data_IF_826898018725
#
_entry.id   IF_826898018725
#
_cell.length_a   1.000
_cell.length_b   1.000
_cell.length_c   1.000
_cell.angle_alpha   90.00
_cell.angle_beta   90.00
_cell.angle_gamma   90.00
#
_symmetry.space_group_name_H-M   'P 1'
#
loop_
_entity.id
_entity.type
_entity.pdbx_description
1 polymer ?
#
# COMPACT_ATOMS: atom_id res chain seq x y z
N UNK A 1 4.40 -14.77 -15.59
CA UNK A 1 4.61 -14.60 -14.26
C UNK A 1 4.61 -13.04 -13.96
N UNK A 2 3.40 -12.42 -13.10
CA UNK A 2 3.63 -10.79 -13.23
C UNK A 2 5.43 -10.10 -11.87
N UNK A 3 6.12 -9.88 -12.66
CA UNK A 3 7.56 -9.22 -12.11
C UNK A 3 6.93 -8.14 -10.62
N UNK A 4 5.65 -7.97 -10.60
CA UNK A 4 5.19 -7.21 -9.14
C UNK A 4 3.79 -8.09 -8.49
N UNK A 5 4.84 -8.48 -7.09
CA UNK A 5 4.16 -9.04 -6.15
C UNK A 5 3.43 -8.85 -5.00
N UNK A 6 2.19 -8.80 -4.73
CA UNK A 6 1.46 -7.75 -3.56
C UNK A 6 0.93 -8.58 -2.58
N UNK A 7 0.70 -8.09 -1.41
CA UNK A 7 0.77 -8.78 -0.31
C UNK A 7 -0.08 -7.86 0.76
N UNK A 8 -1.01 -8.31 1.75
CA UNK A 8 -1.97 -7.55 2.24
C UNK A 8 -1.72 -8.20 4.02
N UNK A 9 -1.57 -6.90 4.84
CA UNK A 9 -0.72 -7.60 6.03
C UNK A 9 -2.17 -6.78 7.03
N UNK A 10 -2.48 -7.10 7.50
CA UNK A 10 -3.38 -6.55 8.50
C UNK A 10 -2.68 -5.79 10.01
N UNK A 11 -2.84 -4.65 9.97
CA UNK A 11 -2.88 -4.12 11.05
C UNK A 11 -2.96 -3.15 11.53
N UNK A 12 -2.72 -2.03 12.63
CA UNK A 12 -3.36 -0.99 13.18
C UNK A 12 -2.35 -0.13 13.71
N UNK A 13 -2.40 1.23 13.86
CA UNK A 13 -1.86 2.47 13.97
C UNK A 13 -2.25 2.18 15.50
N UNK A 14 -0.90 2.89 16.42
CA UNK A 14 -0.58 3.29 17.79
C UNK A 14 -1.98 3.92 18.39
N UNK A 15 -2.71 4.35 18.16
CA UNK A 15 -4.24 4.65 18.63
C UNK A 15 -5.10 2.89 18.56
N UNK A 16 -4.91 2.18 17.73
CA UNK A 16 -5.89 1.23 17.38
C UNK A 16 -6.50 0.90 15.95
N UNK A 17 -6.35 2.01 15.45
CA UNK A 17 -7.35 2.00 14.21
C UNK A 17 -6.88 0.57 13.41
N UNK A 18 -7.74 0.28 13.04
CA UNK A 18 -7.26 -0.77 11.95
C UNK A 18 -7.05 -0.47 10.79
N UNK A 19 -6.24 -1.24 9.65
CA UNK A 19 -5.87 -0.74 8.30
C UNK A 19 -4.96 -1.64 8.14
N UNK A 20 -5.35 -1.58 6.74
CA UNK A 20 -4.68 -3.06 5.50
C UNK A 20 -3.02 -2.28 5.13
N UNK A 21 -2.08 -2.78 5.61
CA UNK A 21 -0.78 -2.49 4.84
C UNK A 21 -0.50 -3.43 3.45
N UNK A 22 -0.70 -2.67 2.21
CA UNK A 22 -0.46 -3.51 0.79
C UNK A 22 1.16 -2.65 0.58
N UNK A 23 1.52 -3.88 0.62
CA UNK A 23 3.19 -4.23 0.00
C UNK A 23 3.12 -4.53 -0.97
N UNK A 24 3.91 -4.03 -2.11
CA UNK A 24 4.65 -4.49 -3.55
C UNK A 24 6.25 -4.95 -3.28
N UNK A 25 6.17 -5.51 -3.98
CA UNK A 25 7.59 -6.43 -4.25
C UNK A 25 8.25 -5.74 -5.62
N UNK A 26 8.83 -5.77 -6.18
CA UNK A 26 9.36 -5.95 -7.64
C UNK A 26 10.49 -7.25 -7.36
N UNK A 27 10.27 -8.49 -8.50
CA UNK A 27 10.96 -9.12 -8.36
C UNK A 27 12.22 -9.73 -9.58
N UNK A 28 11.95 -8.63 -10.02
CA UNK A 28 13.12 -8.55 -11.05
C UNK A 28 14.42 -8.16 -10.60
N UNK A 29 15.55 -8.89 -11.14
CA UNK A 29 17.13 -8.89 -10.54
C UNK A 29 17.58 -7.42 -10.65
N UNK A 30 17.62 -6.66 -11.35
CA UNK A 30 17.40 -5.45 -10.92
C UNK A 30 16.56 -4.51 -10.47
N UNK A 31 15.38 -4.98 -9.77
CA UNK A 31 14.36 -3.96 -9.40
C UNK A 31 13.78 -3.08 -10.40
N UNK A 32 13.48 -3.53 -12.10
CA UNK A 32 12.95 -2.14 -12.86
C UNK A 32 11.82 -3.19 -13.42
N UNK A 33 10.51 -2.73 -13.43
CA UNK A 33 9.55 -2.88 -14.11
C UNK A 33 9.35 -1.98 -15.43
N UNK A 34 8.59 -2.83 -16.02
CA UNK A 34 8.11 -1.89 -17.43
C UNK A 34 6.94 -1.26 -17.45
N UNK A 35 6.36 -0.46 -17.77
CA UNK A 35 4.64 0.13 -17.80
C UNK A 35 3.87 -0.94 -17.72
N UNK A 36 3.94 -1.98 -19.38
CA UNK A 36 3.39 -2.84 -19.39
C UNK A 36 2.76 -3.99 -18.32
N UNK A 37 3.88 -4.11 -17.15
CA UNK A 37 3.40 -4.61 -16.03
C UNK A 37 2.61 -5.06 -15.40
N UNK A 38 1.96 -3.30 -15.57
CA UNK A 38 0.78 -2.78 -14.27
C UNK A 38 -0.84 -3.47 -15.16
N UNK A 39 -0.11 -3.77 -16.73
CA UNK A 39 -1.57 -4.36 -17.10
C UNK A 39 -1.72 -5.63 -16.39
N UNK A 40 -3.24 -5.77 -16.11
CA UNK A 40 -3.98 -6.43 -15.35
C UNK A 40 -3.32 -6.92 -13.94
N UNK A 41 -2.48 -5.95 -13.37
CA UNK A 41 -2.00 -6.42 -12.21
C UNK A 41 -3.18 -6.10 -11.04
N UNK A 42 -3.56 -6.91 -10.13
CA UNK A 42 -5.27 -7.08 -9.31
C UNK A 42 -4.27 -6.82 -8.06
N UNK A 43 -5.58 -6.35 -7.16
CA UNK A 43 -5.42 -6.16 -5.63
C UNK A 43 -5.45 -7.96 -5.70
N UNK A 44 -4.82 -8.27 -4.03
CA UNK A 44 -4.68 -9.66 -3.43
C UNK A 44 -6.63 -9.67 -2.88
N UNK A 45 -6.89 -10.78 -3.11
CA UNK A 45 -8.06 -11.50 -2.44
C UNK A 45 -7.88 -10.78 -1.11
N UNK A 46 -9.56 -11.02 -0.53
CA UNK A 46 -9.61 -10.46 1.35
C UNK A 46 -9.19 -9.21 1.51
N UNK A 47 -8.88 -8.50 0.71
CA UNK A 47 -8.87 -6.80 1.04
C UNK A 47 -10.00 -6.28 2.00
N UNK A 48 -10.19 -5.80 3.28
CA UNK A 48 -11.45 -5.53 3.86
C UNK A 48 -11.02 -4.02 3.16
N UNK A 49 -11.97 -3.16 2.51
CA UNK A 49 -12.39 -2.04 2.36
C UNK A 49 -13.13 -1.24 2.91
N UNK A 50 -13.35 -1.60 3.94
CA UNK A 50 -13.90 -0.58 5.28
C UNK A 50 -12.95 0.12 6.03
N UNK A 51 -11.60 -0.48 5.52
CA UNK A 51 -10.94 -0.19 6.17
C UNK A 51 -9.63 0.95 5.30
N UNK A 52 -9.10 1.65 5.88
CA UNK A 52 -7.98 2.39 5.18
C UNK A 52 -6.84 1.52 4.91
N UNK A 53 -6.28 2.02 3.58
CA UNK A 53 -4.89 0.73 3.06
C UNK A 53 -3.87 1.87 2.80
N UNK A 54 -2.34 1.52 3.01
CA UNK A 54 -1.30 2.32 3.08
C UNK A 54 -0.55 1.15 2.06
N UNK A 55 0.11 1.54 0.97
CA UNK A 55 0.96 0.99 -0.07
C UNK A 55 2.28 1.24 0.73
N UNK A 56 3.17 0.52 0.67
CA UNK A 56 4.36 0.37 0.67
C UNK A 56 5.03 -0.40 -0.26
N UNK A 57 6.41 0.03 -0.71
CA UNK A 57 7.00 -0.86 -1.65
C UNK A 57 8.68 0.17 -2.31
N UNK A 58 9.41 -0.06 -2.72
CA UNK A 58 10.41 0.26 -3.70
C UNK A 58 9.73 0.52 -4.86
N UNK A 59 9.76 1.16 -5.66
CA UNK A 59 9.18 1.45 -7.64
C UNK A 59 8.83 2.41 -7.86
N UNK A 60 8.54 2.68 -9.09
CA UNK A 60 8.18 3.91 -9.63
C UNK A 60 6.66 4.40 -9.35
N UNK A 61 7.19 5.70 -9.45
CA UNK A 61 5.53 6.49 -8.92
C UNK A 61 4.55 6.29 -9.72
N UNK A 62 4.85 5.51 -10.82
CA UNK A 62 3.60 5.96 -11.66
C UNK A 62 3.01 4.30 -11.14
N UNK A 63 3.92 3.65 -10.43
CA UNK A 63 3.22 2.02 -10.27
C UNK A 63 2.47 2.12 -8.83
N UNK A 64 2.65 3.39 -7.65
CA UNK A 64 2.27 3.80 -7.03
C UNK A 64 0.18 4.70 -6.95
N UNK A 65 0.81 5.81 -8.50
CA UNK A 65 -0.20 6.14 -8.39
C UNK A 65 -1.63 5.55 -8.71
N UNK A 66 -1.01 3.88 -9.84
CA UNK A 66 -1.50 2.75 -10.34
C UNK A 66 -2.77 2.38 -9.29
N UNK A 67 -1.64 1.65 -7.88
CA UNK A 67 -2.19 1.15 -6.65
C UNK A 67 -3.22 2.44 -6.03
N UNK A 68 -3.27 3.40 -5.85
CA UNK A 68 -3.60 4.13 -5.41
C UNK A 68 -5.67 4.10 -5.91
N UNK A 69 -5.65 3.93 -7.24
CA UNK A 69 -6.38 4.02 -7.75
C UNK A 69 -7.17 2.76 -7.98
N UNK A 70 -6.44 1.74 -7.54
CA UNK A 70 -7.18 0.42 -7.33
C UNK A 70 -7.68 0.51 -5.85
N UNK A 71 -6.99 1.50 -5.09
CA UNK A 71 -7.52 0.82 -3.78
C UNK A 71 -8.70 2.03 -3.54
N UNK A 72 -9.40 2.85 -4.81
CA UNK A 72 -10.33 4.09 -4.45
C UNK A 72 -11.44 3.45 -3.84
N UNK A 73 -12.03 1.97 -3.63
CA UNK A 73 -13.23 1.67 -2.84
C UNK A 73 -12.45 1.94 -1.49
N UNK A 74 -11.27 1.76 -0.91
CA UNK A 74 -10.63 1.81 0.51
C UNK A 74 -11.50 3.32 1.52
N UNK A 75 -11.72 2.84 2.70
CA UNK A 75 -12.26 3.98 3.61
C UNK A 75 -10.92 4.80 3.55
N UNK A 76 -9.96 4.90 3.24
CA UNK A 76 -8.61 5.61 3.40
C UNK A 76 -7.74 5.36 2.33
N UNK A 77 -6.80 5.99 1.42
CA UNK A 77 -5.47 5.51 1.28
C UNK A 77 -4.28 6.42 1.79
N UNK A 78 -3.20 5.81 2.12
CA UNK A 78 -1.97 6.46 2.28
C UNK A 78 -1.02 5.51 1.68
N UNK A 79 -0.11 6.43 1.02
CA UNK A 79 1.42 6.06 0.64
C UNK A 79 2.76 6.32 1.92
N UNK A 80 3.30 5.26 2.00
CA UNK A 80 3.96 4.98 3.10
C UNK A 80 5.46 5.99 2.29
N UNK A 81 5.93 7.46 3.21
CA UNK A 81 7.29 7.99 2.72
C UNK A 81 8.16 7.39 4.20
N UNK A 82 9.59 6.75 3.41
CA UNK A 82 10.52 6.09 4.54
C UNK A 82 10.55 8.22 5.67
N UNK A 83 10.45 8.35 4.72
CA UNK A 83 10.99 10.01 6.15
C UNK A 83 10.04 10.27 6.62
N UNK A 84 8.63 10.36 5.89
CA UNK A 84 7.36 10.95 7.17
C UNK A 84 6.65 9.84 7.94
N UNK A 85 6.03 8.89 6.67
CA UNK A 85 5.26 7.83 7.46
C UNK A 85 3.82 7.68 6.54
N UNK A 86 2.74 6.87 6.87
CA UNK A 86 2.06 7.06 5.71
C UNK A 86 1.40 7.88 5.33
N UNK A 87 1.50 9.01 4.11
CA UNK A 87 0.86 10.35 3.79
C UNK A 87 -0.58 9.96 3.26
N UNK A 88 -1.98 10.51 4.06
CA UNK A 88 -3.07 10.61 3.47
C UNK A 88 -2.98 11.36 2.33
N UNK A 89 -3.66 10.19 0.71
CA UNK A 89 -3.82 10.99 -0.07
C UNK A 89 -5.25 11.25 -0.67
N UNK A 90 -6.23 10.27 0.09
CA UNK A 90 -7.49 10.12 -0.26
C UNK A 90 -8.35 9.79 0.66
N UNK A 91 -9.74 9.91 1.28
CA UNK A 91 -10.02 9.52 2.01
C UNK A 91 -11.91 9.91 1.94
N UNK A 92 -12.79 9.13 2.10
CA UNK A 92 -14.10 8.37 2.42
C UNK A 92 -14.30 8.41 3.82
N UNK A 93 -13.89 9.05 4.77
CA UNK A 93 -13.99 9.07 6.10
C UNK A 93 -13.62 9.87 7.07
N UNK A 94 -14.47 10.76 7.83
CA UNK A 94 -13.60 11.60 8.89
C UNK A 94 -12.76 11.13 10.03
N UNK A 95 -12.26 9.91 9.72
CA UNK A 95 -11.24 9.62 10.67
C UNK A 95 -9.93 9.68 10.54
N UNK A 96 -9.09 10.76 9.33
CA UNK A 96 -8.39 10.93 8.84
C UNK A 96 -8.63 11.61 7.39
N UNK A 97 -7.54 12.96 7.63
CA UNK A 97 -7.53 14.05 6.60
C UNK A 97 -6.63 13.85 5.49
N UNK A 98 -6.93 14.19 4.42
CA UNK A 98 -5.74 14.45 2.95
C UNK A 98 -4.92 14.85 3.66
N UNK A 99 -3.49 14.36 3.43
CA UNK A 99 -2.10 15.22 3.83
C UNK A 99 -1.90 14.86 5.71
N UNK A 100 -2.90 14.47 5.95
CA UNK A 100 -2.30 13.77 7.30
C UNK A 100 -1.17 12.82 7.28
N UNK A 101 -0.18 12.59 7.78
CA UNK A 101 0.94 11.66 8.13
C UNK A 101 1.05 11.06 9.77
N UNK A 102 0.67 9.42 9.20
CA UNK A 102 0.49 8.91 10.50
C UNK A 102 1.72 7.79 10.31
N UNK A 103 2.39 8.64 11.57
CA UNK A 103 3.55 7.41 12.10
C UNK A 103 3.48 6.16 12.34
N UNK A 104 4.01 5.42 11.27
CA UNK A 104 3.81 3.72 11.29
C UNK A 104 4.70 3.25 11.46
N UNK A 105 4.63 2.17 12.50
CA UNK A 105 6.05 1.01 12.45
C UNK A 105 5.26 0.10 10.82
N UNK A 106 6.42 -0.08 10.49
CA UNK A 106 5.81 -1.11 9.30
C UNK A 106 5.89 -2.76 9.73
N UNK A 107 4.73 -3.73 9.41
CA UNK A 107 4.61 -4.71 10.06
C UNK A 107 5.75 -6.00 8.97
N UNK A 108 5.97 -6.87 10.11
CA UNK A 108 6.73 -8.10 8.92
C UNK A 108 6.09 -8.25 7.93
N UNK A 109 6.86 -8.71 7.00
CA UNK A 109 6.40 -9.31 5.68
C UNK A 109 5.72 -10.91 5.77
N UNK A 110 4.20 -11.22 5.54
CA UNK A 110 4.43 -12.26 5.69
C UNK A 110 5.51 -13.19 4.88
N UNK A 111 5.69 -14.61 5.27
CA UNK A 111 6.94 -14.88 4.08
C UNK A 111 7.98 -14.33 4.04
N UNK A 112 8.38 -13.35 5.03
CA UNK A 112 9.71 -12.32 4.72
C UNK A 112 11.09 -13.33 5.66
N UNK A 113 12.00 -13.70 5.64
CA UNK A 113 12.77 -14.49 6.10
C UNK A 113 13.78 -13.18 6.97
N UNK A 114 13.30 -11.88 7.58
CA UNK A 114 13.73 -10.91 8.45
C UNK A 114 14.74 -9.97 8.46
#
# INVERSE_FOLDING_TARGET
>A
MNPIQLEVIPHQTQEGMPYQHLRFQITTDDGVIAPADIKGLKLPEGIQFNQGIVIEGKGPIWLYGYLVHECHPAAWVGCYDPRLGAVVVATHTHEVSVSQVLKLELPASVGSKG
#
